data_IF_812049464384
#
_entry.id   IF_812049464384
#
_cell.length_a   1.000
_cell.length_b   1.000
_cell.length_c   1.000
_cell.angle_alpha   90.00
_cell.angle_beta   90.00
_cell.angle_gamma   90.00
#
_symmetry.space_group_name_H-M   'P 1'
#
loop_
_entity.id
_entity.type
_entity.pdbx_description
1 polymer ?
#
# COMPACT_ATOMS: atom_id res chain seq x y z
N UNK A 1 -0.24 9.56 4.02
CA UNK A 1 0.42 10.64 2.82
C UNK A 1 1.73 10.38 3.64
N UNK A 2 2.40 10.33 4.38
CA UNK A 2 3.92 10.36 4.64
C UNK A 2 4.39 8.58 4.13
N UNK A 3 3.73 7.69 4.71
CA UNK A 3 4.39 6.42 4.33
C UNK A 3 4.31 5.50 2.84
N UNK A 4 3.27 6.50 1.93
CA UNK A 4 2.63 6.36 0.55
C UNK A 4 3.81 6.69 -0.26
N UNK A 5 4.30 8.30 0.24
CA UNK A 5 5.49 8.75 -0.32
C UNK A 5 7.10 8.07 -0.06
N UNK A 6 7.32 7.60 1.01
CA UNK A 6 8.11 6.86 1.37
C UNK A 6 8.11 5.34 0.62
N UNK A 7 7.19 4.69 0.97
CA UNK A 7 7.08 3.14 0.50
C UNK A 7 7.02 3.35 -1.03
N UNK A 8 6.55 4.64 -1.81
CA UNK A 8 6.33 4.29 -3.57
C UNK A 8 8.45 4.40 -3.21
N UNK A 9 9.03 5.54 -3.11
CA UNK A 9 10.13 5.39 -3.20
C UNK A 9 11.22 3.90 -3.35
N UNK A 10 10.53 3.54 -1.53
CA UNK A 10 11.19 1.73 -1.44
C UNK A 10 11.04 0.87 -2.28
N UNK A 11 10.12 0.99 -3.38
CA UNK A 11 9.66 0.19 -4.13
C UNK A 11 9.82 0.49 -5.63
N UNK A 12 10.25 1.32 -6.11
CA UNK A 12 11.24 1.91 -7.08
C UNK A 12 12.97 1.05 -6.71
N UNK A 13 13.40 1.17 -5.74
CA UNK A 13 14.05 0.91 -5.56
C UNK A 13 15.21 -0.69 -5.41
N UNK A 14 13.81 -1.41 -4.77
CA UNK A 14 14.03 -2.57 -4.99
C UNK A 14 13.31 -3.24 -6.45
N UNK A 15 13.46 -2.27 -7.27
CA UNK A 15 12.53 -2.64 -8.78
C UNK A 15 11.39 -2.91 -9.13
N UNK A 16 10.86 -2.27 -8.52
CA UNK A 16 9.32 -2.05 -8.94
C UNK A 16 8.82 -1.32 -10.23
N UNK A 17 8.11 -2.16 -11.00
CA UNK A 17 8.26 -0.99 -12.68
C UNK A 17 7.43 0.33 -12.39
N UNK A 18 7.95 1.43 -13.22
CA UNK A 18 6.27 2.49 -13.11
C UNK A 18 5.68 1.72 -13.48
N UNK A 19 5.12 1.44 -13.80
CA UNK A 19 3.67 0.80 -14.28
C UNK A 19 2.80 0.13 -13.06
N UNK A 20 3.30 -0.32 -11.90
CA UNK A 20 3.35 -1.47 -10.87
C UNK A 20 3.03 -0.15 -9.95
N UNK A 21 3.60 0.75 -10.10
CA UNK A 21 3.46 1.68 -9.01
C UNK A 21 2.23 3.02 -9.01
N UNK A 22 2.37 3.08 -10.42
CA UNK A 22 1.30 3.81 -11.23
C UNK A 22 -0.46 3.35 -10.56
N UNK A 23 -0.39 2.02 -11.19
CA UNK A 23 -1.66 1.05 -11.50
C UNK A 23 -1.82 0.35 -10.08
N UNK A 24 -1.15 0.74 -9.15
CA UNK A 24 -1.36 -0.03 -7.63
C UNK A 24 -2.93 0.65 -7.20
N UNK A 25 -3.15 1.45 -7.26
CA UNK A 25 -4.19 2.33 -6.49
C UNK A 25 -5.28 1.85 -7.77
N UNK A 26 -5.23 1.69 -9.02
CA UNK A 26 -6.32 0.50 -9.23
C UNK A 26 -6.17 -0.59 -10.03
N UNK A 27 -5.26 -1.38 -9.21
CA UNK A 27 -4.95 -2.78 -9.35
C UNK A 27 -6.00 -3.63 -9.79
N UNK A 28 -7.30 -4.03 -9.49
CA UNK A 28 -8.63 -4.53 -10.12
C UNK A 28 -8.45 -4.12 -11.31
N UNK A 29 -8.37 -3.14 -12.11
CA UNK A 29 -8.72 -3.16 -13.58
C UNK A 29 -7.09 -3.20 -14.20
N UNK A 30 -6.19 -3.66 -13.40
CA UNK A 30 -5.02 -3.56 -13.75
C UNK A 30 -4.19 -5.27 -14.58
N UNK A 31 -3.33 -5.23 -15.73
CA UNK A 31 -2.71 -6.34 -16.29
C UNK A 31 -1.46 -6.53 -15.59
N UNK A 32 -0.76 -5.77 -14.66
CA UNK A 32 0.27 -5.86 -14.86
C UNK A 32 0.76 -6.49 -13.15
N UNK A 33 -0.34 -6.78 -12.63
CA UNK A 33 -1.20 -7.52 -11.12
C UNK A 33 -1.59 -8.95 -11.41
N UNK A 34 -1.28 -10.12 -10.67
CA UNK A 34 -1.79 -11.32 -10.86
C UNK A 34 -3.04 -11.58 -10.10
N UNK A 35 -3.80 -13.10 -10.11
CA UNK A 35 -4.92 -13.03 -9.77
C UNK A 35 -4.33 -13.38 -8.38
N UNK A 36 -3.27 -13.71 -8.10
CA UNK A 36 -2.58 -14.26 -6.22
C UNK A 36 -2.67 -12.80 -5.81
N UNK A 37 -1.86 -11.86 -6.61
CA UNK A 37 -1.49 -10.29 -5.81
C UNK A 37 -2.82 -9.66 -5.76
N UNK A 38 -3.79 -9.55 -6.73
CA UNK A 38 -4.78 -9.63 -6.72
C UNK A 38 -5.75 -9.43 -5.38
N UNK A 39 -5.91 -10.97 -4.49
CA UNK A 39 -6.49 -11.28 -4.02
C UNK A 39 -5.60 -10.88 -2.40
N UNK A 40 -3.89 -10.89 -2.56
CA UNK A 40 -3.42 -10.31 -1.51
C UNK A 40 -4.17 -8.82 -1.45
N UNK A 41 -4.04 -7.91 -2.45
CA UNK A 41 -4.52 -6.53 -2.25
C UNK A 41 -5.70 -6.10 -1.86
N UNK A 42 -6.93 -6.91 -2.45
CA UNK A 42 -8.50 -7.21 -1.40
C UNK A 42 -8.06 -7.32 -0.13
N UNK A 43 -7.61 -8.36 0.56
CA UNK A 43 -7.50 -8.64 1.83
C UNK A 43 -6.88 -7.27 2.56
N UNK A 44 -5.36 -6.85 2.18
CA UNK A 44 -4.58 -5.65 2.66
C UNK A 44 -5.66 -4.43 2.56
N UNK A 45 -6.48 -4.26 1.67
CA UNK A 45 -7.73 -3.16 1.81
C UNK A 45 -8.65 -3.57 2.52
N UNK A 46 -9.28 -4.81 2.91
CA UNK A 46 -10.22 -4.80 3.30
C UNK A 46 -9.72 -4.89 5.46
N UNK A 47 -8.66 -5.33 5.49
CA UNK A 47 -7.98 -5.31 6.74
C UNK A 47 -7.42 -4.00 7.30
N UNK A 48 -7.16 -2.93 6.13
CA UNK A 48 -6.65 -1.81 6.79
C UNK A 48 -8.07 -0.74 6.88
N UNK A 49 -8.99 -1.21 6.52
CA UNK A 49 -10.55 -0.71 6.56
C UNK A 49 -10.84 -0.05 8.27
N UNK A 50 -11.81 0.65 8.43
CA UNK A 50 -12.11 1.09 9.20
C UNK A 50 -13.66 1.46 9.44
N UNK A 51 -15.03 0.57 10.02
CA UNK A 51 -14.64 -0.81 10.76
C UNK A 51 -13.32 -1.70 9.82
N UNK A 52 -12.85 -2.83 9.70
CA UNK A 52 -12.06 -3.91 9.25
C UNK A 52 -13.75 -4.36 8.67
N UNK A 53 -13.10 -4.90 7.49
CA UNK A 53 -14.02 -5.53 6.17
C UNK A 53 -13.62 -6.97 5.27
N UNK A 54 -12.96 -7.66 6.69
CA UNK A 54 -12.49 -8.64 6.01
C UNK A 54 -13.58 -9.59 6.26
N UNK A 55 -13.74 -10.72 5.37
CA UNK A 55 -14.98 -11.33 5.83
C UNK A 55 -14.18 -12.88 5.56
N UNK A 56 -15.15 -13.68 5.62
CA UNK A 56 -14.89 -15.24 5.30
C UNK A 56 -14.37 -15.24 3.18
N UNK A 57 -15.25 -14.48 2.55
CA UNK A 57 -14.66 -14.21 1.21
C UNK A 57 -13.04 -14.26 0.83
N UNK A 58 -12.86 -12.90 1.49
CA UNK A 58 -11.50 -12.47 1.28
C UNK A 58 -10.59 -13.38 1.67
N UNK A 59 -10.82 -14.29 3.03
CA UNK A 59 -9.75 -15.20 3.67
C UNK A 59 -9.71 -16.76 2.67
N UNK A 60 -11.01 -16.54 1.99
CA UNK A 60 -11.11 -18.29 0.84
C UNK A 60 -10.29 -17.91 -0.21
N UNK A 61 -10.39 -16.19 -0.71
CA UNK A 61 -9.57 -15.98 -2.17
C UNK A 61 -8.50 -16.33 -1.68
N UNK A 62 -7.88 -15.35 -0.43
CA UNK A 62 -6.85 -15.97 -0.66
C UNK A 62 -5.83 -16.81 -0.58
N UNK A 63 -6.84 -17.99 0.10
CA UNK A 63 -5.90 -19.19 0.46
C UNK A 63 -6.57 -20.22 -0.49
N UNK A 64 -6.90 -19.53 -1.98
CA UNK A 64 -7.04 -20.50 -3.01
C UNK A 64 -5.30 -19.88 -3.70
N UNK A 65 -4.84 -18.93 -3.38
CA UNK A 65 -3.36 -19.03 -4.07
C UNK A 65 -2.06 -18.72 -2.84
N UNK A 66 -2.38 -18.33 -1.23
CA UNK A 66 -1.20 -18.29 -0.43
C UNK A 66 -1.91 -19.47 1.13
N UNK A 67 -0.43 -19.90 1.40
CA UNK A 67 -0.58 -20.80 2.26
C UNK A 67 -0.50 -20.24 3.91
N UNK A 68 -0.57 -20.54 4.86
CA UNK A 68 -1.34 -20.08 5.97
C UNK A 68 0.29 -18.94 6.76
N UNK A 69 1.66 -19.61 6.03
CA UNK A 69 2.67 -18.69 6.70
C UNK A 69 2.89 -17.56 5.75
N UNK A 70 2.66 -17.87 4.46
CA UNK A 70 2.36 -16.26 3.69
C UNK A 70 0.96 -15.74 4.24
N UNK A 71 0.26 -15.77 4.58
CA UNK A 71 -0.65 -14.85 5.02
C UNK A 71 -0.94 -14.41 6.54
N UNK A 72 -0.21 -14.72 6.95
CA UNK A 72 0.70 -14.36 8.11
C UNK A 72 1.23 -13.24 8.67
N UNK A 73 2.21 -13.52 7.57
CA UNK A 73 3.66 -12.57 7.12
C UNK A 73 2.61 -11.32 6.35
N UNK A 74 2.24 -11.17 5.52
CA UNK A 74 0.87 -10.05 4.71
C UNK A 74 0.51 -9.56 5.39
N UNK A 75 -0.46 -9.90 7.06
CA UNK A 75 -1.11 -9.54 8.22
C UNK A 75 0.08 -8.75 8.83
N UNK A 76 0.79 -9.45 9.40
CA UNK A 76 2.21 -8.77 10.25
C UNK A 76 2.33 -7.73 8.94
N UNK A 77 3.04 -7.61 7.67
CA UNK A 77 3.51 -6.21 7.02
C UNK A 77 2.08 -4.91 7.26
N UNK A 78 0.66 -5.30 6.99
CA UNK A 78 -0.87 -4.58 7.02
C UNK A 78 -0.65 -4.40 8.30
N UNK A 79 -0.54 -4.77 9.85
CA UNK A 79 -0.19 -4.17 10.72
C UNK A 79 0.98 -3.44 11.25
N UNK A 80 2.20 -3.68 10.34
CA UNK A 80 3.38 -2.56 10.80
C UNK A 80 2.77 -1.73 10.63
N UNK A 81 2.02 -1.03 9.02
CA UNK A 81 2.13 0.43 8.07
C UNK A 81 0.96 0.88 8.82
N UNK A 82 -0.06 -0.27 9.82
CA UNK A 82 -1.12 -0.07 10.47
C UNK A 82 -0.77 1.32 11.74
N UNK A 83 -0.01 0.85 12.13
CA UNK A 83 1.18 1.45 13.04
C UNK A 83 1.49 2.71 12.73
N UNK A 84 2.57 2.41 11.90
CA UNK A 84 3.26 3.64 11.29
C UNK A 84 2.48 4.73 10.86
N UNK A 85 1.27 4.74 9.90
CA UNK A 85 0.72 5.54 9.43
C UNK A 85 -0.30 6.13 10.19
N UNK A 86 -0.89 5.76 11.61
CA UNK A 86 -1.39 6.40 13.24
C UNK A 86 -0.11 6.75 13.96
N UNK A 87 1.03 6.84 13.63
CA UNK A 87 2.33 7.48 14.22
C UNK A 87 2.33 8.27 13.58
N UNK A 88 3.00 8.49 11.98
CA UNK A 88 3.59 9.65 11.41
C UNK A 88 2.54 10.57 11.14
N UNK A 89 1.29 10.34 10.53
CA UNK A 89 0.23 10.91 10.75
C UNK A 89 -0.45 11.60 11.48
N UNK A 90 -0.34 11.13 12.47
CA UNK A 90 -0.37 11.79 14.21
C UNK A 90 0.97 12.80 14.72
N UNK A 91 1.91 12.18 14.83
CA UNK A 91 3.33 13.41 14.86
C UNK A 91 2.97 14.54 14.17
N UNK A 92 2.86 14.02 12.39
CA UNK A 92 2.85 14.84 11.68
C UNK A 92 4.35 15.13 11.23
N UNK A 93 5.04 13.76 11.51
CA UNK A 93 6.41 13.45 10.60
C UNK A 93 6.98 13.58 9.50
N UNK A 94 8.44 14.69 9.34
CA UNK A 94 8.31 15.28 8.40
C UNK A 94 9.27 14.32 7.41
N UNK A 95 8.63 14.48 5.84
CA UNK A 95 9.03 13.44 4.95
C UNK A 95 10.48 13.85 4.19
N UNK A 96 11.40 13.31 3.97
CA UNK A 96 12.56 14.11 2.82
C UNK A 96 12.26 14.30 1.29
N UNK A 97 12.69 14.78 0.90
CA UNK A 97 12.53 15.28 -0.48
C UNK A 97 12.30 14.28 -1.48
N UNK A 98 13.44 13.55 -1.51
CA UNK A 98 13.12 12.44 -2.85
C UNK A 98 12.02 11.64 -2.21
N UNK A 99 11.57 10.79 -1.08
CA UNK A 99 10.31 10.36 -0.98
C UNK A 99 8.87 11.72 -1.59
N UNK A 100 9.30 12.83 -1.51
CA UNK A 100 8.14 13.52 -1.52
C UNK A 100 8.24 13.41 -3.16
N UNK A 101 9.52 14.14 -3.94
CA UNK A 101 9.42 14.07 -5.48
C UNK A 101 8.50 12.20 -5.65
N UNK A 102 9.33 11.37 -5.42
CA UNK A 102 8.69 9.93 -5.75
C UNK A 102 7.04 10.23 -5.49
N UNK A 103 6.35 10.87 -4.29
CA UNK A 103 5.24 10.58 -4.23
C UNK A 103 4.12 11.29 -5.46
N UNK A 104 4.99 12.84 -5.58
CA UNK A 104 4.78 13.64 -6.81
C UNK A 104 4.37 13.17 -8.02
N UNK A 105 5.75 12.33 -8.48
CA UNK A 105 5.65 11.46 -9.63
C UNK A 105 4.51 10.58 -9.72
N UNK A 106 4.35 9.61 -8.81
CA UNK A 106 3.25 8.11 -9.51
C UNK A 106 2.26 8.24 -8.29
N UNK A 107 2.04 9.43 -7.21
CA UNK A 107 0.92 9.02 -6.59
C UNK A 107 0.16 10.33 -6.85
N UNK A 108 0.60 11.39 -7.53
CA UNK A 108 -0.57 12.56 -7.49
C UNK A 108 -1.59 12.45 -8.70
N UNK A 109 -1.34 12.15 -9.65
CA UNK A 109 -2.48 11.36 -10.57
C UNK A 109 -3.18 10.53 -9.91
N UNK A 110 -2.53 9.44 -9.89
CA UNK A 110 -4.09 8.60 -9.23
C UNK A 110 -4.67 8.80 -7.98
N UNK A 111 -4.22 9.33 -7.00
CA UNK A 111 -4.61 9.46 -6.24
C UNK A 111 -4.75 10.76 -5.40
N UNK A 112 -4.68 11.49 -6.39
CA UNK A 112 -4.49 13.37 -5.99
C UNK A 112 -3.63 13.44 -4.66
N UNK A 113 -2.72 12.59 -4.69
CA UNK A 113 -1.72 12.50 -3.16
C UNK A 113 -0.71 14.34 -3.04
N UNK A 114 -0.66 14.34 -1.99
CA UNK A 114 -0.28 15.47 -1.87
C UNK A 114 0.83 15.44 0.03
N UNK A 115 2.42 15.97 -0.33
CA UNK A 115 2.68 15.85 1.36
C UNK A 115 2.30 16.39 2.12
N UNK A 116 1.04 17.48 1.96
CA UNK A 116 0.27 18.04 3.49
C UNK A 116 1.17 18.31 4.55
N UNK A 117 0.86 17.97 5.89
CA UNK A 117 2.05 18.61 6.82
C UNK A 117 3.15 18.20 6.62
N UNK A 118 3.24 16.75 6.50
CA UNK A 118 4.50 16.09 6.45
C UNK A 118 5.73 17.01 5.55
N UNK A 119 5.54 18.34 5.05
CA UNK A 119 6.25 18.98 4.74
C UNK A 119 7.47 20.03 5.76
N UNK A 120 8.57 20.12 5.41
CA UNK A 120 9.25 20.83 6.51
C UNK A 120 9.35 22.43 6.10
#
# INVERSE_FOLDING_TARGET
>A
LYCQGLITLGAERIGSTEKRLEEAWDYSNSSVFSTAEKAALDFASAAASLPNKVTENEISQLKSYWNDSDIVEMMGVIALFGFLNRWNDSMGSSLEDLPIEKGEKYLKKPTNWTVGKHRV
#
